data_IF_208325628263
#
_entry.id   IF_208325628263
#
_cell.length_a   1.000
_cell.length_b   1.000
_cell.length_c   1.000
_cell.angle_alpha   90.00
_cell.angle_beta   90.00
_cell.angle_gamma   90.00
#
_symmetry.space_group_name_H-M   'P 1'
#
loop_
_entity.id
_entity.type
_entity.pdbx_description
1 polymer ?
#
# COMPACT_ATOMS: atom_id res chain seq x y z
N UNK A 1 17.97 1.37 4.44
CA UNK A 1 17.07 2.13 3.94
C UNK A 1 15.73 1.68 4.77
N UNK A 2 15.47 2.72 5.01
CA UNK A 2 13.95 2.92 6.53
C UNK A 2 12.58 3.15 5.58
N UNK A 3 11.93 2.33 5.88
CA UNK A 3 10.48 2.21 5.63
C UNK A 3 9.50 2.65 6.51
N UNK A 4 8.06 3.05 6.33
CA UNK A 4 7.21 3.32 6.86
C UNK A 4 6.68 3.06 6.92
N UNK A 5 5.26 2.22 7.70
CA UNK A 5 4.16 1.16 6.90
C UNK A 5 3.27 1.98 7.23
N UNK A 6 2.08 1.42 6.60
CA UNK A 6 1.02 2.45 6.22
C UNK A 6 -0.24 1.11 6.34
N UNK A 7 -1.11 0.85 7.53
CA UNK A 7 -2.10 0.53 8.30
C UNK A 7 -3.19 1.19 8.14
N UNK A 8 -4.72 0.44 8.05
CA UNK A 8 -5.73 0.95 7.89
C UNK A 8 -6.82 -0.25 8.86
N UNK A 9 -7.77 0.58 9.46
CA UNK A 9 -9.20 0.25 10.12
C UNK A 9 -10.39 -0.19 9.06
N UNK A 10 -10.07 0.17 7.98
CA UNK A 10 -10.85 0.23 7.24
C UNK A 10 -11.07 -1.12 6.14
N UNK A 11 -12.46 -1.62 5.97
CA UNK A 11 -12.16 -2.77 4.87
C UNK A 11 -11.57 -2.17 3.66
N UNK A 12 -10.75 -3.51 3.36
CA UNK A 12 -10.04 -3.75 2.29
C UNK A 12 -10.82 -3.35 0.71
N UNK A 13 -9.74 -3.40 -0.49
CA UNK A 13 -10.78 -3.38 -1.36
C UNK A 13 -11.37 -4.51 -1.67
N UNK A 14 -10.79 -5.67 -1.50
CA UNK A 14 -11.42 -7.23 -1.94
C UNK A 14 -12.41 -7.87 -0.49
N UNK A 15 -12.83 -6.36 0.24
CA UNK A 15 -13.82 -6.86 0.88
C UNK A 15 -13.26 -7.79 2.32
N UNK A 16 -12.15 -7.82 2.72
CA UNK A 16 -11.48 -8.07 3.83
C UNK A 16 -11.40 -7.50 5.02
N UNK A 17 -11.34 -7.78 6.23
CA UNK A 17 -10.78 -6.40 7.11
C UNK A 17 -10.22 -7.37 8.18
N UNK A 18 -9.02 -6.70 8.15
CA UNK A 18 -7.91 -7.26 9.05
C UNK A 18 -7.30 -6.45 10.20
N UNK A 19 -7.01 -6.91 10.88
CA UNK A 19 -6.73 -6.02 12.46
C UNK A 19 -5.69 -5.39 12.10
N UNK A 20 -5.19 -3.89 12.15
CA UNK A 20 -3.87 -3.02 12.62
C UNK A 20 -2.67 -4.05 12.85
N UNK A 21 -3.22 -4.28 13.88
CA UNK A 21 -2.04 -5.37 14.75
C UNK A 21 -1.07 -6.26 13.78
N UNK A 22 -2.41 -6.87 13.43
CA UNK A 22 -1.82 -8.23 12.11
C UNK A 22 -1.04 -7.33 10.88
N UNK A 23 -1.53 -6.08 10.16
CA UNK A 23 -0.95 -5.77 9.38
C UNK A 23 0.28 -5.08 9.80
N UNK A 24 0.52 -4.50 10.38
CA UNK A 24 1.84 -4.16 11.29
C UNK A 24 2.95 -5.31 11.42
N UNK A 25 2.04 -6.70 11.59
CA UNK A 25 2.93 -7.72 12.11
C UNK A 25 3.58 -8.10 10.71
N UNK A 26 2.74 -8.14 9.26
CA UNK A 26 3.11 -8.86 8.24
C UNK A 26 3.81 -7.65 7.41
N UNK A 27 4.07 -6.39 8.10
CA UNK A 27 4.69 -5.84 7.02
C UNK A 27 6.12 -5.79 7.95
N UNK A 28 6.38 -5.93 8.81
CA UNK A 28 7.81 -5.72 9.58
C UNK A 28 8.11 -6.77 9.17
N UNK A 29 7.43 -8.39 8.82
CA UNK A 29 8.11 -9.35 8.50
C UNK A 29 8.24 -9.29 6.93
N UNK A 30 7.91 -8.99 6.11
CA UNK A 30 8.46 -8.48 4.67
C UNK A 30 9.63 -7.53 4.51
N UNK A 31 9.39 -6.71 5.78
CA UNK A 31 10.74 -5.65 5.56
C UNK A 31 12.02 -6.28 6.12
N UNK A 32 11.97 -6.83 7.07
CA UNK A 32 13.02 -7.44 7.70
C UNK A 32 13.47 -8.81 6.89
N UNK A 33 12.81 -9.18 5.64
CA UNK A 33 12.83 -10.52 4.65
C UNK A 33 14.02 -9.67 3.93
N UNK A 34 13.56 -8.46 3.93
CA UNK A 34 14.21 -7.93 2.35
C UNK A 34 15.34 -6.97 3.45
N UNK A 35 15.76 -7.11 4.53
CA UNK A 35 16.96 -5.84 5.36
C UNK A 35 16.42 -4.75 5.09
N UNK A 36 15.22 -4.04 5.13
CA UNK A 36 14.71 -2.99 5.18
C UNK A 36 14.51 -2.93 7.09
N UNK A 37 14.62 -1.42 7.32
CA UNK A 37 14.77 -0.82 8.44
C UNK A 37 13.14 -0.60 8.91
N UNK A 38 12.15 -0.78 9.60
CA UNK A 38 10.74 -0.46 9.86
C UNK A 38 10.84 0.39 10.64
N UNK A 39 9.95 1.73 10.08
CA UNK A 39 9.82 2.10 11.59
C UNK A 39 8.21 2.19 11.74
N UNK A 40 7.74 3.37 12.45
CA UNK A 40 6.36 3.25 13.27
C UNK A 40 5.18 3.35 11.50
N UNK A 41 4.06 2.59 11.77
CA UNK A 41 3.21 2.69 10.49
C UNK A 41 2.39 4.26 11.02
N UNK A 42 1.69 4.62 10.24
CA UNK A 42 0.65 5.65 9.94
C UNK A 42 -0.14 4.76 9.59
N UNK A 43 -1.76 5.33 10.46
CA UNK A 43 -2.62 4.33 11.06
C UNK A 43 -3.99 5.12 10.07
N UNK A 44 -4.89 4.94 9.13
CA UNK A 44 -6.02 5.49 9.18
C UNK A 44 -7.07 5.12 9.56
N UNK A 45 -8.13 5.24 9.70
CA UNK A 45 -9.47 5.06 10.59
C UNK A 45 -10.05 4.84 9.94
N UNK A 46 -11.19 4.26 10.24
CA UNK A 46 -12.19 3.05 9.29
C UNK A 46 -13.56 3.70 8.69
N UNK A 47 -13.35 5.10 8.53
CA UNK A 47 -14.07 6.52 7.46
C UNK A 47 -13.99 5.91 6.31
N UNK A 48 -15.25 5.76 5.63
CA UNK A 48 -14.74 5.40 3.85
C UNK A 48 -13.88 6.69 3.63
N UNK A 49 -13.29 6.27 2.34
CA UNK A 49 -12.80 7.58 1.79
C UNK A 49 -11.64 8.50 2.71
N UNK A 50 -11.65 8.30 3.52
CA UNK A 50 -10.85 9.38 4.90
C UNK A 50 -9.27 8.61 4.31
N UNK A 51 -8.96 9.55 3.57
CA UNK A 51 -6.88 9.38 3.49
C UNK A 51 -6.01 10.67 3.89
N UNK A 52 -6.39 10.75 4.91
CA UNK A 52 -5.71 11.89 6.08
C UNK A 52 -4.41 11.27 5.99
N UNK A 53 -4.03 10.39 6.60
CA UNK A 53 -2.76 9.81 6.90
C UNK A 53 -2.16 9.33 5.86
N UNK A 54 -2.74 8.84 4.66
CA UNK A 54 -2.27 8.70 3.58
C UNK A 54 -1.34 10.08 3.23
N UNK A 55 -2.08 11.05 3.00
CA UNK A 55 -1.44 12.22 1.90
C UNK A 55 -0.14 12.72 3.19
N UNK A 56 -0.49 12.68 4.68
CA UNK A 56 0.69 13.25 4.74
C UNK A 56 1.72 12.33 4.88
N UNK A 57 1.87 11.00 4.78
CA UNK A 57 2.73 9.90 4.27
C UNK A 57 3.18 10.36 3.38
N UNK A 58 2.59 10.61 2.29
CA UNK A 58 3.13 10.82 0.87
C UNK A 58 3.73 12.56 0.84
N UNK A 59 3.67 13.47 1.58
CA UNK A 59 4.31 14.76 2.30
C UNK A 59 5.53 13.99 2.51
N UNK A 60 5.24 13.15 3.99
CA UNK A 60 6.92 13.10 4.53
C UNK A 60 7.75 12.24 3.82
N UNK A 61 7.51 11.75 2.69
CA UNK A 61 8.34 11.15 2.04
C UNK A 61 9.09 11.75 1.11
N UNK A 62 7.96 12.71 0.50
CA UNK A 62 8.86 13.87 -0.66
C UNK A 62 9.86 14.72 -0.04
N UNK A 63 9.72 14.55 1.97
CA UNK A 63 10.53 15.58 2.21
C UNK A 63 12.16 14.80 2.61
N UNK A 64 11.79 13.71 1.98
CA UNK A 64 12.99 12.93 2.78
C UNK A 64 13.65 12.58 3.63
N UNK A 65 12.51 11.92 4.10
CA UNK A 65 11.91 11.78 5.89
C UNK A 65 12.18 10.33 6.22
N UNK A 66 12.24 9.15 4.88
CA UNK A 66 12.80 7.75 4.77
C UNK A 66 12.31 7.37 3.25
N UNK A 67 13.02 6.15 3.53
CA UNK A 67 13.29 5.79 1.99
C UNK A 67 12.05 5.01 0.90
N UNK A 68 11.17 4.60 1.99
CA UNK A 68 10.23 3.91 1.21
C UNK A 68 8.70 3.87 1.94
N UNK A 69 7.82 3.20 1.48
CA UNK A 69 6.47 3.24 2.24
C UNK A 69 6.12 1.74 2.05
N UNK A 70 5.96 0.96 3.36
CA UNK A 70 5.12 -0.41 2.78
C UNK A 70 3.45 -0.50 3.12
N UNK A 71 3.20 -1.04 2.50
CA UNK A 71 1.65 -1.06 2.72
C UNK A 71 1.60 -3.02 3.33
N UNK A 72 0.34 -3.10 3.75
CA UNK A 72 -0.21 -4.36 4.26
C UNK A 72 -0.62 -5.36 2.92
N UNK A 73 -1.41 -4.67 2.21
CA UNK A 73 -1.76 -5.35 0.54
C UNK A 73 -2.27 -3.87 -0.31
N UNK A 74 -1.99 -4.64 -1.92
CA UNK A 74 -2.14 -3.18 -2.68
C UNK A 74 -3.72 -3.13 -2.76
N UNK A 75 -4.40 -3.96 -2.34
CA UNK A 75 -5.94 -3.66 -1.61
C UNK A 75 -6.15 -2.44 -0.92
N UNK A 76 -5.33 -1.84 -0.42
CA UNK A 76 -5.22 -0.72 0.64
C UNK A 76 -5.53 0.50 -0.16
N UNK A 77 -5.02 0.50 -1.55
CA UNK A 77 -4.33 1.58 -2.24
C UNK A 77 -5.94 2.27 -2.77
N UNK A 78 -5.83 3.42 -2.41
CA UNK A 78 -7.08 4.41 -3.39
C UNK A 78 -7.78 4.06 -4.31
N UNK A 79 -9.38 4.03 -4.25
CA UNK A 79 -9.43 4.20 -5.65
C UNK A 79 -9.74 4.72 -7.13
N UNK A 80 -9.42 5.91 -6.69
CA UNK A 80 -9.60 7.05 -8.24
C UNK A 80 -7.88 6.98 -8.44
N UNK A 81 -7.34 7.12 -9.69
CA UNK A 81 -6.28 6.96 -10.15
C UNK A 81 -5.21 8.18 -9.88
N UNK A 82 -6.08 9.03 -10.02
CA UNK A 82 -5.16 10.17 -9.58
C UNK A 82 -4.64 10.40 -8.10
N UNK A 83 -4.77 9.73 -7.18
CA UNK A 83 -4.49 9.96 -5.83
C UNK A 83 -3.69 8.52 -5.92
N UNK A 84 -3.67 7.21 -6.76
CA UNK A 84 -2.67 6.38 -7.06
C UNK A 84 -1.34 7.10 -7.47
N UNK A 85 -1.70 7.55 -8.59
CA UNK A 85 -0.77 8.44 -9.21
C UNK A 85 0.32 9.32 -8.78
N UNK A 86 -0.29 9.98 -7.97
CA UNK A 86 0.11 10.92 -6.44
C UNK A 86 1.37 9.90 -5.56
N UNK A 87 0.99 8.54 -5.38
CA UNK A 87 1.82 8.05 -4.64
C UNK A 87 2.96 7.43 -5.60
N UNK A 88 2.74 6.98 -7.01
CA UNK A 88 3.64 6.60 -7.99
C UNK A 88 4.46 7.52 -7.79
N UNK A 89 4.78 8.49 -7.87
CA UNK A 89 5.76 9.79 -7.88
C UNK A 89 6.96 9.99 -6.81
N UNK A 90 6.38 9.10 -5.87
CA UNK A 90 7.69 8.87 -5.21
C UNK A 90 8.61 7.92 -5.51
N UNK A 91 8.65 7.22 -6.36
CA UNK A 91 9.55 6.14 -7.45
C UNK A 91 10.16 6.78 -7.97
N UNK A 92 9.52 8.17 -8.72
CA UNK A 92 10.55 8.63 -10.06
C UNK A 92 11.83 9.56 -8.94
N UNK A 93 11.45 9.52 -7.36
CA UNK A 93 12.32 10.35 -6.94
C UNK A 93 13.15 9.30 -5.87
N UNK A 94 13.16 8.17 -6.83
CA UNK A 94 14.32 6.88 -5.77
C UNK A 94 13.86 6.31 -4.85
N UNK A 95 12.62 6.63 -4.34
CA UNK A 95 11.70 5.81 -3.46
C UNK A 95 11.54 4.80 -3.94
N UNK A 96 11.12 3.64 -2.55
CA UNK A 96 10.47 2.26 -3.09
C UNK A 96 8.89 2.17 -2.24
N UNK A 97 8.06 1.22 -2.86
CA UNK A 97 6.76 0.47 -2.16
C UNK A 97 7.14 -0.26 -2.43
N UNK A 98 6.52 -1.23 -1.09
CA UNK A 98 6.65 -2.59 -0.99
C UNK A 98 5.07 -2.65 -0.47
N UNK A 99 4.68 -3.89 -1.03
CA UNK A 99 3.39 -4.37 -0.87
C UNK A 99 3.33 -5.85 -0.05
N UNK A 100 3.00 -6.13 1.02
CA UNK A 100 3.67 -7.21 1.96
C UNK A 100 2.89 -8.15 1.46
N UNK A 101 1.77 -8.26 1.59
CA UNK A 101 1.10 -9.65 1.46
C UNK A 101 1.56 -10.19 -0.06
N UNK A 102 1.14 -9.42 -1.13
CA UNK A 102 1.38 -9.58 -2.20
C UNK A 102 3.01 -9.86 -2.55
N UNK A 103 4.00 -9.76 -1.77
CA UNK A 103 5.33 -9.49 -1.57
C UNK A 103 6.05 -8.77 -2.81
N UNK A 104 5.61 -8.09 -3.31
CA UNK A 104 5.95 -6.86 -4.81
C UNK A 104 6.74 -6.02 -3.79
N UNK A 105 7.90 -5.26 -4.53
CA UNK A 105 8.37 -4.25 -4.39
C UNK A 105 8.72 -3.56 -5.63
N UNK A 106 7.73 -1.83 -5.26
CA UNK A 106 7.95 -1.25 -6.84
C UNK A 106 8.91 -0.15 -6.79
N UNK A 107 9.85 -0.39 -7.58
CA UNK A 107 10.94 0.70 -7.51
C UNK A 107 11.57 1.75 -9.20
N UNK A 108 10.34 0.87 -10.25
CA UNK A 108 10.32 1.55 -11.56
C UNK A 108 9.18 1.98 -12.00
N UNK A 109 9.04 2.39 -13.35
CA UNK A 109 7.83 2.65 -13.99
C UNK A 109 7.53 1.42 -14.36
N UNK A 110 8.17 0.12 -14.98
CA UNK A 110 8.08 -1.14 -15.13
C UNK A 110 7.23 -1.49 -13.99
N UNK A 111 7.46 -1.55 -13.08
CA UNK A 111 6.61 -2.09 -11.87
C UNK A 111 5.08 -1.78 -11.86
N UNK A 112 4.97 -0.06 -11.38
CA UNK A 112 4.23 0.60 -11.58
C UNK A 112 3.45 -0.26 -12.44
N UNK A 113 3.45 -0.10 -13.68
CA UNK A 113 2.98 -0.49 -15.07
C UNK A 113 2.07 -2.18 -14.35
N UNK A 114 2.98 -3.02 -13.94
CA UNK A 114 2.41 -4.23 -13.46
C UNK A 114 1.60 -3.94 -12.44
N UNK A 115 1.62 -3.30 -11.77
CA UNK A 115 0.81 -3.08 -9.87
C UNK A 115 -0.24 -2.55 -10.62
N UNK A 116 -0.46 -1.83 -11.37
CA UNK A 116 -1.94 -0.94 -12.14
C UNK A 116 -2.32 -2.34 -12.28
N UNK A 117 -2.02 -3.02 -13.14
CA UNK A 117 -2.66 -4.56 -13.81
C UNK A 117 -3.60 -5.11 -12.91
N UNK A 118 -2.72 -5.69 -11.69
CA UNK A 118 -2.93 -6.48 -10.26
C UNK A 118 -4.38 -5.78 -10.04
N UNK A 119 -4.01 -4.56 -10.01
CA UNK A 119 -4.67 -3.43 -8.75
C UNK A 119 -6.42 -3.48 -9.65
N UNK A 120 -6.44 -3.34 -11.15
CA UNK A 120 -7.09 -3.75 -11.99
C UNK A 120 -7.99 -4.71 -11.83
N UNK A 121 -7.70 -5.67 -12.14
CA UNK A 121 -7.52 -7.59 -11.76
C UNK A 121 -8.47 -7.12 -10.21
N UNK A 122 -8.23 -7.16 -9.56
CA UNK A 122 -8.61 -7.18 -8.14
C UNK A 122 -9.69 -6.18 -8.31
N UNK A 123 -9.85 -5.16 -8.41
CA UNK A 123 -11.36 -4.39 -8.71
C UNK A 123 -12.26 -4.83 -9.39
N UNK A 124 -11.93 -5.60 -10.54
CA UNK A 124 -12.93 -6.40 -11.40
C UNK A 124 -13.34 -8.07 -10.60
N UNK A 125 -12.79 -8.59 -10.19
CA UNK A 125 -13.14 -9.52 -8.70
C UNK A 125 -14.15 -9.02 -8.12
N UNK A 126 -13.51 -7.62 -7.38
CA UNK A 126 -14.71 -7.10 -6.18
C UNK A 126 -16.02 -7.20 -6.97
N UNK A 127 -16.16 -6.78 -7.95
CA UNK A 127 -17.69 -6.18 -9.08
C UNK A 127 -18.25 -7.26 -9.48
N UNK A 128 -17.40 -8.77 -9.53
CA UNK A 128 -17.78 -9.72 -10.35
C UNK A 128 -18.36 -10.94 -9.55
N UNK A 129 -19.47 -11.00 -8.88
CA UNK A 129 -19.99 -11.82 -7.80
C UNK A 129 -20.31 -13.21 -8.25
N UNK A 130 -20.03 -13.94 -8.95
CA UNK A 130 -20.26 -14.75 -10.11
C UNK A 130 -18.62 -15.88 -9.51
N UNK A 131 -17.67 -15.00 -9.72
CA UNK A 131 -16.18 -15.47 -9.60
C UNK A 131 -16.08 -16.11 -7.71
N UNK A 132 -16.98 -15.65 -6.82
CA UNK A 132 -16.49 -15.61 -5.47
C UNK A 132 -17.43 -16.85 -5.12
N UNK A 133 -18.36 -17.68 -6.37
CA UNK A 133 -18.88 -18.50 -5.75
C UNK A 133 -18.61 -19.77 -6.22
N UNK A 134 -17.24 -19.51 -6.80
CA UNK A 134 -16.40 -21.02 -7.23
C UNK A 134 -15.59 -21.53 -5.72
#
# INVERSE_FOLDING_TARGET
MIFKGYVSSRRLLDGSLNQQKVQNLVIRDACQKRGFDYKLSFTEYRMKDCFLNYNEMLSDIKKNKFDGIAFYSLAQLPTKKSERDNLYKVVQNKKKILFSLENILVSNKKDIIKLENLFKIKLLLKNSPEKIKI
#
